data_IF_383812071990
#
_entry.id   IF_383812071990
#
_cell.length_a   1.000
_cell.length_b   1.000
_cell.length_c   1.000
_cell.angle_alpha   90.00
_cell.angle_beta   90.00
_cell.angle_gamma   90.00
#
_symmetry.space_group_name_H-M   'P 1'
#
loop_
_entity.id
_entity.type
_entity.pdbx_description
1 polymer ?
#
# COMPACT_ATOMS: atom_id res chain seq x y z
N UNK A 1 12.32 22.09 -6.14
CA UNK A 1 10.95 21.38 -6.18
C UNK A 1 10.88 20.33 -5.32
N UNK A 2 10.11 20.41 -4.45
CA UNK A 2 10.02 19.06 -3.47
C UNK A 2 9.04 18.03 -4.07
N UNK A 3 9.39 16.71 -4.23
CA UNK A 3 8.57 15.79 -4.82
C UNK A 3 8.99 14.68 -3.74
N UNK A 4 8.10 13.53 -3.94
CA UNK A 4 8.00 12.94 -3.28
C UNK A 4 6.22 11.99 -2.38
N UNK A 5 6.00 11.23 -1.62
CA UNK A 5 5.12 11.01 -1.41
C UNK A 5 4.68 10.66 0.10
N UNK A 6 4.08 10.64 0.98
CA UNK A 6 3.61 10.81 2.29
C UNK A 6 2.80 9.39 2.47
N UNK A 7 3.03 8.45 3.15
CA UNK A 7 2.89 7.12 3.85
C UNK A 7 2.12 7.33 4.62
N UNK A 8 0.96 7.60 4.46
CA UNK A 8 -0.16 8.45 6.01
C UNK A 8 -1.54 7.57 5.87
N UNK A 9 -1.56 6.86 4.85
CA UNK A 9 -2.92 5.88 4.57
C UNK A 9 -3.50 5.51 5.86
N UNK A 10 -4.51 5.87 6.77
CA UNK A 10 -4.47 6.08 8.25
C UNK A 10 -5.53 4.62 7.97
N UNK A 11 -6.48 4.77 7.29
CA UNK A 11 -7.69 3.89 7.14
C UNK A 11 -7.32 2.30 6.98
N UNK A 12 -6.57 2.11 6.11
CA UNK A 12 -5.73 0.59 6.27
C UNK A 12 -5.13 0.16 7.71
N UNK A 13 -4.59 1.33 8.23
CA UNK A 13 -4.56 0.67 9.85
C UNK A 13 -5.29 0.43 10.24
N UNK A 14 -6.58 0.54 10.55
CA UNK A 14 -7.83 0.14 10.95
C UNK A 14 -8.31 -0.97 10.54
N UNK A 15 -8.26 -1.16 9.27
CA UNK A 15 -8.59 -2.60 8.58
C UNK A 15 -7.94 -3.39 8.56
N UNK A 16 -6.21 -3.51 8.48
CA UNK A 16 -5.49 -4.25 8.50
C UNK A 16 -3.87 -4.34 9.22
N UNK A 17 -3.09 -3.21 9.10
CA UNK A 17 -1.61 -3.39 10.05
C UNK A 17 -2.42 -2.58 11.51
N UNK A 18 -2.65 -2.07 11.62
CA UNK A 18 -3.17 -1.76 14.02
C UNK A 18 -1.81 -0.86 14.17
N UNK A 19 -1.80 -0.09 13.81
CA UNK A 19 -0.41 0.90 13.74
C UNK A 19 -1.18 2.63 14.58
N UNK A 20 -1.95 2.77 14.66
CA UNK A 20 -3.33 4.00 15.03
C UNK A 20 -3.18 4.32 16.57
N UNK A 21 -2.91 6.08 16.63
CA UNK A 21 -3.32 6.84 17.76
C UNK A 21 -4.18 7.12 18.04
N UNK A 22 -4.80 7.63 17.58
CA UNK A 22 -6.50 8.40 17.55
C UNK A 22 -7.13 7.73 16.86
N UNK A 23 -8.94 7.97 17.22
CA UNK A 23 -10.17 7.27 16.40
C UNK A 23 -10.17 7.56 14.80
N UNK A 24 -10.61 7.11 14.36
CA UNK A 24 -10.97 7.24 12.46
C UNK A 24 -11.26 8.85 12.29
N UNK A 25 -12.43 9.53 13.32
CA UNK A 25 -12.73 10.93 12.89
C UNK A 25 -11.14 12.49 13.07
N UNK A 26 -11.04 12.34 14.02
CA UNK A 26 -9.62 12.70 14.33
C UNK A 26 -8.43 12.85 13.63
N UNK A 27 -8.23 11.18 13.07
CA UNK A 27 -7.12 10.81 12.30
C UNK A 27 -7.69 11.78 10.90
N UNK A 28 -8.72 11.36 10.06
CA UNK A 28 -9.37 11.39 9.08
C UNK A 28 -9.13 13.46 8.99
N UNK A 29 -9.28 13.84 10.07
CA UNK A 29 -8.69 15.57 10.06
C UNK A 29 -7.14 15.68 9.66
N UNK A 30 -6.32 14.90 10.23
CA UNK A 30 -4.81 14.82 9.95
C UNK A 30 -4.75 14.98 8.68
N UNK A 31 -5.35 13.95 7.79
CA UNK A 31 -5.18 13.52 6.37
C UNK A 31 -5.81 15.04 5.63
N UNK A 32 -6.62 15.57 5.56
CA UNK A 32 -7.62 16.47 5.38
C UNK A 32 -7.08 17.33 5.75
N UNK A 33 -5.77 18.08 6.68
CA UNK A 33 -5.23 18.94 6.59
C UNK A 33 -3.77 18.92 5.78
N UNK A 34 -3.19 18.10 5.84
CA UNK A 34 -2.33 17.70 5.04
C UNK A 34 -2.60 17.57 3.23
N UNK A 35 -3.77 17.35 2.80
CA UNK A 35 -4.26 17.48 1.37
C UNK A 35 -4.13 19.31 1.17
N UNK A 36 -4.61 19.86 2.17
CA UNK A 36 -5.05 21.62 2.37
C UNK A 36 -3.47 22.12 1.74
N UNK A 37 -2.68 21.53 2.52
CA UNK A 37 -1.25 22.15 2.99
C UNK A 37 -0.70 22.28 1.39
N UNK A 38 -0.55 20.58 1.26
CA UNK A 38 0.15 20.34 0.08
C UNK A 38 -0.11 20.77 -1.40
N UNK A 39 -1.63 20.92 -1.75
CA UNK A 39 -2.24 21.46 -2.23
C UNK A 39 -2.05 23.00 -2.99
N UNK A 40 -1.99 24.05 -2.00
CA UNK A 40 -1.13 25.14 -1.53
C UNK A 40 0.46 25.53 -1.47
N UNK A 41 1.06 24.71 -1.18
CA UNK A 41 2.80 25.14 -0.65
C UNK A 41 3.43 23.79 -1.45
N UNK A 42 3.18 22.56 -1.67
CA UNK A 42 3.88 21.78 -2.46
C UNK A 42 2.71 21.06 -3.26
N UNK A 43 2.92 21.56 -4.77
CA UNK A 43 1.93 20.68 -5.71
C UNK A 43 2.78 19.67 -6.12
N UNK A 44 4.27 19.23 -6.53
CA UNK A 44 4.53 18.39 -6.80
C UNK A 44 4.25 16.96 -5.87
N UNK A 45 4.04 17.34 -4.63
CA UNK A 45 3.81 16.11 -3.54
C UNK A 45 2.89 15.23 -3.52
N UNK A 46 3.20 13.95 -3.84
CA UNK A 46 1.42 12.83 -3.42
C UNK A 46 1.67 12.91 -2.29
N UNK A 47 0.16 13.57 -1.72
CA UNK A 47 -0.20 13.86 -0.16
C UNK A 47 -0.53 12.81 0.37
N UNK A 48 -0.53 11.40 -0.58
CA UNK A 48 -0.97 9.60 0.11
C UNK A 48 -0.89 8.95 -0.79
N UNK A 49 -0.76 7.97 0.20
CA UNK A 49 -0.19 6.45 -0.77
C UNK A 49 -1.70 5.77 -0.03
N UNK A 50 -2.09 5.34 -0.92
CA UNK A 50 -3.80 4.96 -0.36
C UNK A 50 -3.20 3.46 -0.70
N UNK A 51 -3.22 2.35 0.48
CA UNK A 51 -2.41 0.89 0.83
C UNK A 51 -3.08 -0.28 0.58
N UNK A 52 -3.34 -0.64 -0.48
CA UNK A 52 -3.81 -1.89 -0.40
C UNK A 52 -3.34 -3.19 0.11
N UNK A 53 -1.66 -3.04 0.05
CA UNK A 53 -0.45 -3.98 -0.03
C UNK A 53 -0.78 -4.42 1.54
N UNK A 54 -0.96 -3.86 2.35
CA UNK A 54 -0.96 -4.36 3.76
C UNK A 54 -2.16 -4.94 4.29
N UNK A 55 -3.57 -5.07 3.24
CA UNK A 55 -4.88 -5.60 3.22
C UNK A 55 -4.43 -6.87 3.14
N UNK A 56 -3.78 -6.95 1.97
CA UNK A 56 -3.05 -8.55 1.23
C UNK A 56 -2.38 -8.94 2.12
N UNK A 57 -1.29 -8.05 2.77
CA UNK A 57 -0.25 -9.11 3.58
C UNK A 57 -1.08 -9.85 4.40
N UNK A 58 -2.66 -9.02 5.32
CA UNK A 58 -3.35 -9.82 6.10
C UNK A 58 -4.04 -10.97 5.80
N UNK A 59 -4.04 -11.05 4.66
CA UNK A 59 -5.00 -12.36 4.16
C UNK A 59 -5.94 -12.16 3.41
N UNK A 60 -6.82 -10.57 2.88
CA UNK A 60 -7.41 -10.78 2.20
C UNK A 60 -7.38 -11.08 0.54
N UNK A 61 -8.14 -11.33 -0.01
CA UNK A 61 -8.23 -11.96 -1.91
C UNK A 61 -8.27 -10.63 -2.23
N UNK A 62 -7.73 -10.77 -3.65
CA UNK A 62 -7.15 -9.93 -4.63
C UNK A 62 -8.43 -8.94 -4.89
N UNK A 63 -9.61 -9.78 -4.85
CA UNK A 63 -10.88 -8.33 -4.90
C UNK A 63 -11.26 -7.59 -3.58
N UNK A 64 -10.80 -7.85 -2.59
CA UNK A 64 -11.09 -7.47 -1.45
C UNK A 64 -9.96 -6.32 -1.26
N UNK A 65 -8.68 -6.70 -1.96
CA UNK A 65 -7.43 -6.08 -2.00
C UNK A 65 -8.13 -4.40 -2.53
N UNK A 66 -8.66 -5.09 -3.78
CA UNK A 66 -9.32 -3.81 -4.91
C UNK A 66 -10.59 -3.18 -3.64
N UNK A 67 -11.09 -3.56 -3.79
CA UNK A 67 -12.78 -3.04 -3.36
C UNK A 67 -11.99 -1.91 -2.28
N UNK A 68 -11.74 -2.44 -1.05
CA UNK A 68 -10.86 -1.73 0.39
C UNK A 68 -10.19 -0.65 0.21
N UNK A 69 -9.41 -0.87 -0.83
CA UNK A 69 -8.37 -0.07 -1.14
C UNK A 69 -8.75 1.07 -1.91
N UNK A 70 -10.17 1.41 -2.88
CA UNK A 70 -10.57 1.77 -3.80
C UNK A 70 -11.82 2.89 -2.61
N UNK A 71 -12.33 1.69 -1.71
CA UNK A 71 -13.53 2.35 -0.98
C UNK A 71 -12.31 3.19 0.04
N UNK A 72 -11.16 3.20 0.83
CA UNK A 72 -10.73 3.92 1.20
C UNK A 72 -10.47 5.18 0.76
N UNK A 73 -9.73 5.05 -0.40
CA UNK A 73 -9.61 6.35 -1.56
C UNK A 73 -10.89 7.23 -1.72
N UNK A 74 -12.46 6.31 -1.97
CA UNK A 74 -13.63 6.97 -2.06
C UNK A 74 -13.53 7.92 -0.79
N UNK A 75 -13.31 7.41 0.85
CA UNK A 75 -13.32 7.85 1.64
C UNK A 75 -12.70 9.40 1.91
N UNK A 76 -11.35 9.33 1.53
CA UNK A 76 -10.53 10.89 1.56
C UNK A 76 -10.63 11.66 0.31
N UNK A 77 -11.58 10.97 -1.08
CA UNK A 77 -11.88 12.12 -1.86
C UNK A 77 -12.96 13.02 -1.02
N UNK A 78 -13.81 12.25 -0.49
CA UNK A 78 -15.27 12.74 -0.26
C UNK A 78 -14.97 13.92 1.39
N UNK A 79 -13.73 13.69 1.80
CA UNK A 79 -13.15 14.12 2.92
C UNK A 79 -12.60 15.38 2.78
N UNK A 80 -12.05 15.38 1.80
CA UNK A 80 -11.22 16.50 0.87
C UNK A 80 -12.30 17.63 -0.11
N UNK A 81 -13.22 16.84 -0.24
CA UNK A 81 -14.24 17.79 -1.14
C UNK A 81 -15.08 18.57 0.22
N UNK A 82 -15.58 17.46 0.98
CA UNK A 82 -15.90 18.24 1.94
C UNK A 82 -15.14 19.00 3.33
N UNK A 83 -13.94 19.31 2.74
CA UNK A 83 -13.31 20.60 3.48
C UNK A 83 -13.05 21.40 2.46
N UNK A 84 -14.08 21.64 1.45
CA UNK A 84 -13.78 22.70 0.36
C UNK A 84 -12.87 22.74 -0.78
N UNK A 85 -12.04 21.18 -0.60
CA UNK A 85 -11.23 21.22 -1.88
C UNK A 85 -11.67 20.41 -3.15
N UNK A 86 -11.36 21.31 -4.49
CA UNK A 86 -11.67 21.12 -5.78
C UNK A 86 -10.82 19.61 -5.82
N UNK A 87 -11.90 18.45 -6.43
CA UNK A 87 -11.48 17.97 -6.91
C UNK A 87 -10.62 17.43 -7.98
N UNK A 88 -10.30 18.55 -8.46
CA UNK A 88 -9.35 18.16 -10.20
C UNK A 88 -7.88 19.32 -9.60
N UNK A 89 -7.93 19.65 -8.03
CA UNK A 89 -6.72 20.41 -7.72
C UNK A 89 -5.84 19.63 -6.96
N UNK A 90 -6.70 18.98 -6.14
CA UNK A 90 -5.98 17.67 -5.44
C UNK A 90 -6.01 16.25 -5.40
N UNK A 91 -6.76 15.69 -6.81
CA UNK A 91 -6.64 14.52 -7.22
C UNK A 91 -5.84 13.20 -7.63
N UNK A 92 -4.82 14.59 -8.73
CA UNK A 92 -3.42 14.29 -9.12
C UNK A 92 -2.68 14.15 -8.45
N UNK A 93 -2.78 14.41 -6.88
CA UNK A 93 -1.43 14.47 -5.85
C UNK A 93 -2.00 12.85 -5.25
N UNK A 94 -2.73 12.25 -5.62
CA UNK A 94 -3.35 10.93 -5.10
C UNK A 94 -2.65 9.68 -5.46
N UNK A 95 -1.76 8.80 -4.83
CA UNK A 95 -0.98 7.69 -5.14
C UNK A 95 -2.13 6.72 -4.24
N UNK A 96 -1.53 5.37 -4.89
CA UNK A 96 -1.66 4.23 -4.10
C UNK A 96 -0.79 2.97 -4.33
N UNK A 97 -1.34 2.21 -3.60
CA UNK A 97 0.15 1.20 -3.01
C UNK A 97 -0.52 -0.77 -3.35
N UNK A 98 -0.10 -0.91 -3.91
CA UNK A 98 -0.92 -2.53 -3.90
C UNK A 98 0.23 -3.57 -4.20
N UNK A 99 0.03 -4.63 -3.55
CA UNK A 99 0.86 -6.30 -3.47
C UNK A 99 0.61 -6.42 -4.79
N UNK A 100 1.57 -7.62 -5.24
CA UNK A 100 1.77 -8.46 -6.68
C UNK A 100 2.11 -9.80 -5.85
N UNK A 101 0.87 -10.65 -5.84
CA UNK A 101 0.83 -12.14 -5.40
C UNK A 101 1.57 -13.09 -6.44
N UNK A 102 1.53 -14.36 -5.85
CA UNK A 102 1.63 -15.42 -6.64
C UNK A 102 0.46 -15.67 -7.52
N UNK A 103 -0.55 -15.71 -7.87
CA UNK A 103 -1.73 -16.00 -8.71
C UNK A 103 -1.08 -14.77 -9.89
N UNK A 104 -0.80 -15.21 -11.46
CA UNK A 104 0.13 -14.16 -12.05
C UNK A 104 -1.56 -13.49 -12.88
N UNK A 105 -2.12 -14.42 -13.59
CA UNK A 105 -2.88 -13.50 -14.80
C UNK A 105 -3.86 -13.14 -13.72
N UNK A 106 -4.25 -13.22 -12.27
CA UNK A 106 -5.54 -12.81 -11.62
C UNK A 106 -4.59 -11.20 -11.57
N UNK A 107 -3.57 -10.95 -10.86
CA UNK A 107 -2.75 -9.59 -10.20
C UNK A 107 -2.29 -9.12 -11.51
N UNK A 108 -2.31 -9.27 -12.94
CA UNK A 108 -2.64 -8.64 -14.10
C UNK A 108 -3.84 -7.56 -14.31
N UNK A 109 -4.91 -8.69 -14.00
CA UNK A 109 -6.18 -8.45 -14.56
C UNK A 109 -6.66 -7.46 -13.08
N UNK A 110 -6.30 -7.63 -11.92
CA UNK A 110 -6.10 -6.93 -10.90
C UNK A 110 -5.65 -5.43 -11.03
N UNK A 111 -4.86 -5.26 -10.89
CA UNK A 111 -4.44 -3.85 -11.31
C UNK A 111 -4.73 -3.14 -12.99
N UNK A 112 -5.43 -4.07 -13.68
CA UNK A 112 -6.16 -3.37 -14.89
C UNK A 112 -7.65 -2.89 -14.23
N UNK A 113 -8.50 -4.09 -13.56
CA UNK A 113 -9.94 -3.47 -12.98
C UNK A 113 -9.49 -2.18 -11.64
N UNK A 114 -8.63 -2.21 -11.17
CA UNK A 114 -8.32 -1.01 -10.41
C UNK A 114 -8.37 0.24 -10.67
N UNK A 115 -7.44 0.45 -11.75
CA UNK A 115 -7.81 1.66 -12.48
C UNK A 115 -8.61 1.64 -13.64
N UNK A 116 -9.43 1.02 -14.30
CA UNK A 116 -10.81 1.19 -14.88
C UNK A 116 -12.11 1.51 -14.12
N UNK A 117 -12.09 1.34 -12.56
CA UNK A 117 -12.63 1.17 -11.90
C UNK A 117 -12.56 2.70 -11.07
N UNK A 118 -11.18 2.94 -10.93
CA UNK A 118 -11.06 4.33 -10.16
C UNK A 118 -11.29 5.39 -11.22
N UNK A 119 -11.05 5.57 -12.55
CA UNK A 119 -11.06 6.39 -13.46
C UNK A 119 -12.31 6.99 -13.26
N UNK A 120 -13.66 5.06 -13.38
CA UNK A 120 -15.61 5.53 -13.67
C UNK A 120 -15.83 6.08 -12.10
N UNK A 121 -15.20 5.64 -10.96
CA UNK A 121 -15.48 6.44 -9.71
C UNK A 121 -15.18 7.98 -9.51
N UNK A 122 -13.80 8.72 -9.78
CA UNK A 122 -13.55 9.86 -9.99
C UNK A 122 -14.74 10.62 -10.63
N UNK A 123 -14.92 10.13 -12.56
CA UNK A 123 -15.77 11.02 -13.88
C UNK A 123 -17.03 10.57 -13.11
N UNK A 124 -17.64 9.42 -12.20
CA UNK A 124 -19.32 9.67 -12.22
C UNK A 124 -19.41 10.07 -11.22
N UNK A 125 -18.86 9.34 -9.93
CA UNK A 125 -19.26 10.03 -8.36
C UNK A 125 -18.96 11.01 -8.18
N UNK A 126 -17.75 11.85 -8.83
CA UNK A 126 -16.86 12.86 -7.73
C UNK A 126 -17.21 14.09 -8.98
N UNK A 127 -16.88 13.52 -9.89
CA UNK A 127 -17.02 14.57 -11.57
C UNK A 127 -15.83 15.30 -11.77
N UNK A 128 -14.86 14.35 -11.43
CA UNK A 128 -13.29 14.74 -12.02
C UNK A 128 -13.29 14.89 -13.57
N UNK A 129 -12.72 16.01 -14.16
CA UNK A 129 -12.92 16.63 -15.59
C UNK A 129 -11.68 16.34 -15.84
N UNK A 130 -10.45 16.57 -15.37
CA UNK A 130 -9.01 16.72 -15.73
C UNK A 130 -8.18 14.82 -15.42
N UNK A 131 -7.57 15.09 -16.80
CA UNK A 131 -6.89 13.46 -17.40
C UNK A 131 -6.35 12.83 -16.06
N UNK A 132 -5.70 13.41 -15.09
CA UNK A 132 -4.61 13.50 -14.40
C UNK A 132 -5.55 13.37 -13.06
N UNK A 133 -6.88 13.51 -12.72
CA UNK A 133 -7.41 13.51 -11.65
C UNK A 133 -8.37 11.73 -12.17
N UNK A 134 -8.43 11.50 -13.14
CA UNK A 134 -9.13 10.07 -13.22
C UNK A 134 -8.03 8.73 -13.34
N UNK A 135 -6.62 9.01 -13.60
CA UNK A 135 -5.28 8.01 -13.49
C UNK A 135 -5.38 7.55 -11.80
N UNK A 136 -5.57 6.24 -11.64
CA UNK A 136 -4.73 5.51 -10.83
C UNK A 136 -3.63 5.27 -10.52
N UNK A 137 -2.44 6.04 -10.57
CA UNK A 137 -1.11 5.96 -10.41
C UNK A 137 -0.66 5.44 -8.60
N UNK A 138 -0.13 4.34 -9.06
CA UNK A 138 0.52 3.21 -7.93
C UNK A 138 1.85 2.47 -8.31
N UNK A 139 2.41 2.57 -6.68
CA UNK A 139 3.40 1.26 -6.61
C UNK A 139 3.02 -0.03 -6.14
N UNK A 140 3.82 -0.78 -6.75
CA UNK A 140 3.47 -2.54 -6.04
C UNK A 140 4.47 -2.84 -5.20
N UNK A 141 3.90 -3.74 -4.54
CA UNK A 141 5.28 -4.01 -3.86
C UNK A 141 5.20 -6.02 -3.98
N UNK A 142 5.83 -6.74 -4.46
CA UNK A 142 5.80 -8.27 -4.74
C UNK A 142 5.16 -8.64 -3.23
N UNK A 143 4.77 -9.48 -2.79
CA UNK A 143 3.81 -10.37 -1.38
C UNK A 143 4.80 -10.88 -0.23
N UNK A 144 5.08 -9.99 0.47
CA UNK A 144 6.41 -10.49 1.53
C UNK A 144 5.54 -12.21 2.46
N UNK A 145 4.25 -12.09 3.09
CA UNK A 145 3.25 -12.89 3.14
C UNK A 145 3.64 -14.38 2.16
N UNK A 146 3.51 -14.21 0.65
CA UNK A 146 4.04 -15.55 -0.10
C UNK A 146 5.70 -16.27 0.38
N UNK A 147 6.08 -15.76 0.55
CA UNK A 147 7.58 -15.88 1.01
C UNK A 147 8.06 -16.74 2.26
N UNK A 148 8.81 -17.58 1.69
CA UNK A 148 9.12 -18.99 3.32
C UNK A 148 10.32 -18.81 2.78
N UNK A 149 10.92 -19.11 4.90
CA UNK A 149 11.92 -19.66 5.37
C UNK A 149 12.43 -20.79 4.97
N UNK A 150 11.57 -21.92 4.47
CA UNK A 150 11.98 -23.39 3.69
C UNK A 150 12.53 -22.95 2.16
N UNK A 151 13.56 -23.56 1.51
CA UNK A 151 14.01 -23.26 0.64
C UNK A 151 13.94 -22.08 0.12
N UNK A 152 14.91 -20.61 0.53
CA UNK A 152 14.59 -19.46 0.54
C UNK A 152 15.33 -18.90 -0.86
N UNK A 153 15.74 -19.66 -1.17
CA UNK A 153 16.41 -19.56 -2.87
C UNK A 153 15.14 -19.46 -3.68
N UNK A 154 14.39 -20.45 -3.79
CA UNK A 154 12.79 -20.24 -4.54
C UNK A 154 11.98 -18.88 -4.52
N UNK A 155 12.23 -18.12 -3.42
CA UNK A 155 11.59 -16.82 -3.35
C UNK A 155 12.31 -16.10 -4.55
N UNK A 156 12.96 -16.03 -4.96
CA UNK A 156 14.12 -15.54 -5.91
C UNK A 156 12.76 -15.43 -7.36
N UNK A 157 12.17 -16.20 -7.54
CA UNK A 157 11.74 -17.18 -8.45
C UNK A 157 10.14 -16.17 -8.38
N UNK A 158 9.57 -16.97 -7.28
CA UNK A 158 8.36 -16.13 -6.77
C UNK A 158 8.31 -14.77 -6.78
N UNK A 159 9.63 -13.82 -6.41
CA UNK A 159 9.40 -12.26 -6.21
C UNK A 159 9.47 -11.97 -7.99
N UNK A 160 10.32 -12.68 -9.01
CA UNK A 160 10.46 -12.35 -10.06
C UNK A 160 9.07 -12.56 -11.08
N UNK A 161 8.13 -13.72 -10.93
CA UNK A 161 7.10 -13.96 -11.51
C UNK A 161 6.30 -12.70 -11.08
N UNK A 162 5.86 -12.54 -9.30
CA UNK A 162 4.99 -11.19 -8.95
C UNK A 162 5.64 -10.28 -9.16
N UNK A 163 7.00 -9.76 -9.47
CA UNK A 163 7.01 -8.69 -10.46
C UNK A 163 6.75 -8.55 -11.82
N UNK A 164 7.17 -9.49 -12.41
CA UNK A 164 6.51 -9.58 -13.99
C UNK A 164 5.14 -9.01 -13.86
N UNK A 165 4.02 -9.58 -13.06
CA UNK A 165 2.57 -9.58 -13.00
C UNK A 165 2.34 -8.00 -12.92
N UNK A 166 3.19 -7.42 -11.95
CA UNK A 166 2.71 -5.80 -11.44
C UNK A 166 3.21 -5.34 -13.07
N UNK A 167 4.56 -5.65 -13.44
CA UNK A 167 5.02 -4.66 -14.68
C UNK A 167 3.83 -4.88 -15.87
N UNK A 168 3.47 -6.06 -16.38
CA UNK A 168 2.39 -6.47 -16.75
C UNK A 168 1.18 -5.96 -16.83
N UNK A 169 0.58 -5.77 -15.56
CA UNK A 169 -0.25 -4.89 -15.03
C UNK A 169 -0.44 -3.63 -14.69
N UNK A 170 0.91 -2.75 -15.30
CA UNK A 170 1.28 -1.19 -15.38
C UNK A 170 1.76 -0.61 -14.35
N UNK A 171 2.16 -0.96 -13.21
CA UNK A 171 2.82 -0.35 -11.84
C UNK A 171 3.69 0.91 -12.63
N UNK A 172 3.74 1.78 -11.85
CA UNK A 172 4.48 2.97 -12.38
C UNK A 172 5.91 2.91 -11.64
N UNK A 173 5.99 2.39 -10.31
CA UNK A 173 7.24 2.11 -9.28
C UNK A 173 6.83 0.61 -8.95
N UNK A 174 8.01 -0.16 -8.65
CA UNK A 174 8.12 -1.44 -8.24
C UNK A 174 9.08 -1.55 -7.15
N UNK A 175 8.52 -2.33 -6.16
CA UNK A 175 9.65 -3.06 -5.21
C UNK A 175 9.65 -4.44 -5.20
N UNK A 176 10.84 -5.19 -5.01
CA UNK A 176 11.31 -6.52 -5.05
C UNK A 176 11.46 -6.85 -3.66
N UNK A 177 10.36 -7.50 -3.26
CA UNK A 177 11.39 -8.32 -1.65
C UNK A 177 12.84 -9.05 -1.64
N UNK A 178 13.43 -9.34 -1.08
CA UNK A 178 14.60 -10.35 -1.41
C UNK A 178 14.35 -11.68 -0.75
N UNK A 179 15.37 -12.64 -1.15
CA UNK A 179 14.73 -13.63 -0.65
C UNK A 179 15.06 -14.38 0.95
N UNK A 180 15.47 -13.53 1.73
CA UNK A 180 15.99 -13.50 2.96
C UNK A 180 14.65 -12.87 3.63
N UNK A 181 13.42 -12.28 3.10
CA UNK A 181 12.22 -11.18 3.47
C UNK A 181 11.30 -12.11 4.84
N UNK A 182 11.35 -13.89 4.42
CA UNK A 182 10.40 -14.64 5.52
C UNK A 182 11.23 -15.03 6.98
N UNK A 183 12.50 -14.23 6.99
CA UNK A 183 13.53 -15.25 8.30
C UNK A 183 14.02 -13.30 9.00
N UNK A 184 15.08 -12.50 7.90
CA UNK A 184 14.90 -11.66 8.57
C UNK A 184 15.32 -9.98 7.53
N UNK A 185 16.00 -9.05 8.43
CA UNK A 185 16.11 -7.91 7.73
C UNK A 185 17.26 -8.31 6.56
N UNK A 186 16.69 -7.61 5.14
CA UNK A 186 18.00 -7.82 3.62
C UNK A 186 19.19 -8.07 4.54
N UNK A 187 19.92 -8.97 3.79
CA UNK A 187 21.11 -9.09 3.46
C UNK A 187 21.72 -8.36 2.43
N UNK A 188 22.91 -8.08 2.08
CA UNK A 188 23.53 -7.18 1.01
C UNK A 188 23.41 -7.93 -0.28
N UNK A 189 23.82 -9.41 0.14
CA UNK A 189 23.40 -10.00 -1.45
C UNK A 189 22.25 -10.28 -1.52
N UNK A 190 21.47 -10.35 -0.27
CA UNK A 190 19.83 -10.55 -1.26
C UNK A 190 19.27 -9.28 -1.67
N UNK A 191 19.60 -8.34 -1.36
CA UNK A 191 19.51 -7.00 -1.85
C UNK A 191 19.48 -7.09 -2.77
N UNK A 192 20.68 -7.12 -3.21
CA UNK A 192 21.41 -7.07 -4.72
C UNK A 192 20.49 -7.93 -5.85
N UNK A 193 20.33 -8.97 -5.83
CA UNK A 193 20.04 -10.02 -6.30
C UNK A 193 17.92 -9.26 -6.26
N UNK A 194 17.38 -8.80 -5.75
CA UNK A 194 15.90 -8.29 -5.60
C UNK A 194 15.91 -7.12 -6.73
N UNK A 195 17.22 -5.91 -6.44
CA UNK A 195 17.29 -5.25 -7.55
C UNK A 195 17.70 -5.61 -9.03
N UNK A 196 18.69 -6.88 -9.00
CA UNK A 196 18.96 -7.38 -10.39
C UNK A 196 17.87 -7.87 -11.11
N UNK A 197 16.59 -8.51 -10.23
CA UNK A 197 15.45 -9.17 -11.04
C UNK A 197 14.36 -7.81 -11.58
N UNK A 198 14.53 -6.78 -11.26
CA UNK A 198 14.17 -5.45 -11.72
C UNK A 198 14.46 -5.41 -13.14
N UNK A 199 15.99 -5.23 -12.95
CA UNK A 199 16.86 -4.84 -14.17
C UNK A 199 16.35 -5.57 -14.86
N UNK A 200 17.01 -7.29 -15.09
CA UNK A 200 16.77 -8.14 -15.39
C UNK A 200 15.68 -7.56 -16.11
N UNK A 201 14.29 -7.73 -15.59
CA UNK A 201 12.90 -7.57 -16.47
C UNK A 201 13.32 -6.43 -17.42
N UNK A 202 13.40 -5.32 -16.67
CA UNK A 202 13.34 -4.06 -17.80
C UNK A 202 14.75 -4.17 -18.90
N UNK A 203 15.41 -4.80 -18.62
CA UNK A 203 16.67 -4.66 -19.81
C UNK A 203 16.60 -5.97 -20.82
N UNK A 204 16.26 -7.17 -20.31
CA UNK A 204 16.24 -8.70 -21.20
C UNK A 204 15.16 -9.14 -21.55
N UNK A 205 13.79 -8.50 -20.65
CA UNK A 205 12.39 -9.80 -20.82
C UNK A 205 11.80 -8.75 -22.13
N UNK A 206 12.08 -8.01 -23.04
CA UNK A 206 11.03 -7.41 -23.72
C UNK A 206 10.19 -6.45 -23.81
N UNK A 207 9.62 -6.83 -22.10
CA UNK A 207 8.23 -6.39 -22.03
C UNK A 207 7.87 -5.29 -21.89
N UNK A 208 9.20 -4.31 -21.52
CA UNK A 208 8.84 -2.62 -21.72
C UNK A 208 8.51 -2.54 -22.87
N UNK A 209 8.69 -2.74 -23.97
CA UNK A 209 8.69 -2.71 -25.48
C UNK A 209 7.02 -2.52 -26.09
N UNK A 210 6.16 -2.70 -25.36
CA UNK A 210 4.79 -3.00 -25.45
C UNK A 210 4.06 -2.27 -24.27
N UNK A 211 2.70 -1.35 -24.34
CA UNK A 211 1.87 -0.76 -23.22
C UNK A 211 0.73 -2.46 -23.32
N UNK A 212 0.26 -2.68 -22.10
CA UNK A 212 -0.61 -3.52 -21.98
C UNK A 212 -1.03 -4.43 -23.12
N UNK A 213 0.59 -5.40 -22.78
CA UNK A 213 0.24 -6.47 -23.89
C UNK A 213 -0.34 -7.90 -23.90
N UNK A 214 -1.24 -7.66 -22.90
CA UNK A 214 -2.33 -9.03 -22.76
C UNK A 214 -3.86 -8.54 -22.94
N UNK A 215 -3.57 -7.15 -22.97
CA UNK A 215 -4.91 -6.56 -23.47
C UNK A 215 -5.53 -7.13 -24.62
N UNK A 216 -6.78 -7.72 -24.79
CA UNK A 216 -7.91 -8.55 -25.38
C UNK A 216 -7.67 -9.80 -25.92
N UNK A 217 -6.82 -9.96 -24.57
CA UNK A 217 -6.99 -11.78 -24.21
C UNK A 217 -7.97 -11.89 -23.72
N UNK A 218 -8.94 -13.25 -23.88
CA UNK A 218 -10.17 -13.16 -23.52
C UNK A 218 -10.33 -13.70 -22.16
N UNK A 219 -9.28 -14.69 -21.59
CA UNK A 219 -9.11 -14.48 -20.30
C UNK A 219 -9.12 -13.55 -19.27
N UNK A 220 -7.84 -12.89 -19.52
CA UNK A 220 -7.78 -11.60 -18.66
C UNK A 220 -8.84 -10.32 -18.94
N UNK A 221 -9.83 -9.91 -20.14
CA UNK A 221 -10.83 -9.65 -20.05
C UNK A 221 -11.46 -10.22 -19.57
N UNK A 222 -12.23 -10.81 -19.37
CA UNK A 222 -13.05 -11.95 -18.39
C UNK A 222 -12.81 -11.58 -16.63
N UNK A 223 -11.65 -11.81 -16.45
CA UNK A 223 -11.12 -11.85 -15.22
C UNK A 223 -11.11 -10.28 -14.58
N UNK A 224 -10.85 -9.08 -15.79
CA UNK A 224 -10.97 -7.85 -15.30
C UNK A 224 -12.04 -7.41 -14.71
N UNK A 225 -13.15 -7.99 -15.53
CA UNK A 225 -14.90 -7.81 -15.59
C UNK A 225 -14.93 -8.50 -14.56
N UNK A 226 -14.97 -9.71 -14.01
CA UNK A 226 -15.46 -10.24 -12.65
C UNK A 226 -14.87 -9.52 -11.99
N UNK A 227 -13.21 -9.20 -11.62
CA UNK A 227 -12.85 -8.29 -10.45
C UNK A 227 -13.40 -7.12 -10.22
N UNK A 228 -14.05 -6.13 -11.17
CA UNK A 228 -14.36 -5.36 -10.73
C UNK A 228 -16.10 -5.62 -10.52
N UNK A 229 -17.20 -6.40 -10.75
CA UNK A 229 -18.36 -6.59 -10.66
C UNK A 229 -18.38 -6.82 -8.94
N UNK A 230 -17.29 -7.64 -8.53
CA UNK A 230 -16.91 -8.32 -7.37
C UNK A 230 -16.95 -7.34 -6.37
N UNK A 231 -15.62 -6.26 -7.00
CA UNK A 231 -15.37 -4.96 -6.18
C UNK A 231 -16.50 -4.15 -6.03
N UNK A 232 -17.60 -3.70 -7.26
CA UNK A 232 -18.47 -2.95 -6.82
C UNK A 232 -19.83 -3.50 -5.55
N UNK A 233 -20.06 -4.96 -5.90
CA UNK A 233 -20.42 -5.32 -4.69
C UNK A 233 -19.88 -4.94 -3.35
N UNK A 234 -18.96 -5.15 -2.59
CA UNK A 234 -18.14 -4.46 -1.76
C UNK A 234 -18.64 -3.51 -1.42
N UNK A 235 -18.28 -2.33 -2.60
CA UNK A 235 -18.31 -0.69 -2.96
C UNK A 235 -20.09 -1.12 -2.38
N UNK A 236 -21.59 -1.57 -2.82
CA UNK A 236 -22.85 -1.34 -2.47
C UNK A 236 -23.12 -1.82 -0.66
N UNK A 237 -22.13 -3.20 -0.26
CA UNK A 237 -21.94 -3.57 1.32
C UNK A 237 -21.38 -2.38 2.18
N UNK A 238 -20.35 -1.36 1.83
CA UNK A 238 -19.80 -0.51 2.44
C UNK A 238 -20.82 0.71 2.52
N UNK A 239 -20.93 1.24 1.34
CA UNK A 239 -22.46 1.86 1.35
C UNK A 239 -23.59 2.19 2.05
N UNK A 240 -23.92 0.63 2.11
CA UNK A 240 -24.70 0.36 2.86
C UNK A 240 -24.91 0.24 4.51
N UNK A 241 -23.42 -0.08 5.52
CA UNK A 241 -23.00 0.37 6.38
C UNK A 241 -23.08 1.66 6.76
N UNK A 242 -22.93 2.59 5.90
CA UNK A 242 -22.73 4.20 6.11
C UNK A 242 -21.45 4.21 5.64
N UNK A 243 -20.58 3.97 4.91
CA UNK A 243 -18.98 4.43 4.37
C UNK A 243 -17.95 3.46 5.47
N UNK A 244 -16.90 3.75 5.24
CA UNK A 244 -15.63 3.40 5.26
C UNK A 244 -15.64 3.24 6.88
N UNK A 245 -15.59 4.37 7.50
CA UNK A 245 -15.34 4.83 8.78
C UNK A 245 -16.50 4.03 9.93
N UNK A 246 -18.11 3.91 9.07
CA UNK A 246 -18.60 3.36 9.84
C UNK A 246 -18.56 1.74 9.95
N UNK A 247 -18.05 1.29 8.96
CA UNK A 247 -17.87 -0.04 8.46
C UNK A 247 -16.29 -0.40 9.19
N UNK A 248 -15.26 0.15 9.28
CA UNK A 248 -14.09 -0.30 10.00
C UNK A 248 -14.65 0.26 11.68
N UNK A 249 -16.16 1.01 12.48
CA UNK A 249 -15.87 0.76 13.96
C UNK A 249 -16.95 -0.28 14.08
N UNK A 250 -17.43 -1.34 12.90
CA UNK A 250 -18.43 -2.25 12.81
C UNK A 250 -17.64 -3.66 13.12
N UNK A 251 -16.05 -3.59 12.45
CA UNK A 251 -15.27 -4.50 12.67
C UNK A 251 -15.99 -5.12 11.19
N UNK A 252 -16.33 -5.03 10.23
CA UNK A 252 -17.00 -5.07 8.87
C UNK A 252 -15.52 -6.15 7.98
N UNK A 253 -14.55 -4.98 7.23
CA UNK A 253 -13.31 -5.13 6.94
C UNK A 253 -12.74 -6.39 7.46
N UNK A 254 -11.98 -6.32 9.05
CA UNK A 254 -11.12 -7.21 9.58
C UNK A 254 -12.23 -8.49 9.81
N UNK A 255 -13.25 -8.84 9.53
CA UNK A 255 -13.99 -9.80 9.52
C UNK A 255 -13.93 -10.53 8.44
N UNK A 256 -14.01 -9.60 7.37
CA UNK A 256 -13.70 -10.29 5.83
C UNK A 256 -12.38 -10.52 5.69
N UNK A 257 -11.47 -9.72 6.11
CA UNK A 257 -9.72 -10.46 6.28
C UNK A 257 -9.82 -11.24 6.91
N UNK A 258 -10.35 -11.83 7.86
CA UNK A 258 -9.85 -13.02 8.51
C UNK A 258 -10.48 -14.09 8.25
N UNK A 259 -11.63 -14.05 7.69
CA UNK A 259 -12.52 -15.44 7.12
C UNK A 259 -11.74 -15.67 5.92
N UNK A 260 -11.17 -14.55 4.92
CA UNK A 260 -10.52 -15.01 3.40
C UNK A 260 -8.71 -15.61 3.83
N UNK A 261 -8.51 -15.05 5.10
CA UNK A 261 -6.95 -15.15 5.58
C UNK A 261 -6.78 -16.93 5.89
N UNK A 262 -8.23 -17.40 7.17
CA UNK A 262 -8.61 -18.99 7.42
C UNK A 262 -8.70 -19.39 6.47
N UNK A 263 -9.52 -18.89 5.56
CA UNK A 263 -9.93 -19.96 4.30
C UNK A 263 -8.33 -20.62 3.64
N UNK A 264 -7.41 -19.31 3.12
CA UNK A 264 -6.50 -19.76 3.09
C UNK A 264 -5.33 -20.54 3.47
N UNK A 265 -5.51 -20.74 4.46
CA UNK A 265 -4.69 -21.58 5.94
C UNK A 265 -4.90 -22.88 5.54
N UNK A 266 -6.72 -22.96 5.43
CA UNK A 266 -7.38 -24.26 5.24
C UNK A 266 -7.04 -24.79 3.61
N UNK A 267 -6.88 -24.47 2.77
CA UNK A 267 -6.29 -24.70 1.45
C UNK A 267 -4.76 -25.45 1.41
N UNK A 268 -4.10 -24.68 2.31
CA UNK A 268 -2.67 -25.19 2.78
C UNK A 268 -3.03 -26.24 3.47
N UNK A 269 -3.26 -26.25 4.44
CA UNK A 269 -3.40 -27.53 5.74
C UNK A 269 -4.00 -28.68 5.13
N UNK A 270 -5.06 -28.87 3.92
CA UNK A 270 -5.85 -29.76 2.83
C UNK A 270 -5.04 -30.55 1.91
N UNK A 271 -3.76 -28.94 1.38
CA UNK A 271 -2.95 -29.53 -0.03
C UNK A 271 -3.45 -29.21 -0.76
N UNK A 272 -4.82 -28.64 -0.84
CA UNK A 272 -5.85 -28.06 -2.00
C UNK A 272 -4.68 -26.95 -2.37
N UNK A 273 -3.58 -26.32 -1.98
CA UNK A 273 -2.82 -24.82 -1.92
C UNK A 273 -1.38 -25.79 -2.04
N UNK A 274 -0.98 -25.62 -3.29
CA UNK A 274 0.25 -26.15 -2.77
C UNK A 274 1.38 -25.39 -2.66
N UNK A 275 2.23 -25.52 -1.58
CA UNK A 275 3.26 -24.49 -1.30
C UNK A 275 4.64 -24.76 -1.73
N UNK A 276 5.39 -25.07 -2.70
CA UNK A 276 6.71 -25.33 -2.73
C UNK A 276 7.84 -25.43 -1.91
N UNK A 277 8.41 -26.59 -1.14
CA UNK A 277 9.58 -26.55 -0.25
C UNK A 277 8.45 -26.25 1.16
N UNK A 278 7.06 -26.33 1.54
CA UNK A 278 6.69 -25.94 2.78
C UNK A 278 5.58 -27.23 2.90
N UNK A 279 4.93 -27.33 2.43
CA UNK A 279 3.42 -28.80 2.51
C UNK A 279 3.55 -29.59 1.26
N UNK A 280 4.42 -29.27 0.28
CA UNK A 280 4.97 -30.72 -0.96
C UNK A 280 6.40 -29.87 -1.28
N UNK A 281 7.44 -30.84 -1.86
CA UNK A 281 8.59 -31.05 -2.41
C UNK A 281 9.09 -30.68 -1.34
N UNK A 282 9.38 -30.68 0.17
CA UNK A 282 9.84 -30.36 1.31
C UNK A 282 11.23 -30.95 1.26
N UNK A 283 12.35 -29.87 1.50
CA UNK A 283 13.53 -30.84 2.36
C UNK A 283 13.97 -30.75 3.68
N UNK A 284 14.68 -31.53 4.18
CA UNK A 284 15.32 -31.85 5.64
C UNK A 284 16.73 -30.71 5.78
N UNK A 285 16.79 -30.26 4.78
CA UNK A 285 17.73 -29.41 4.40
C UNK A 285 17.94 -27.66 5.38
N UNK A 286 18.74 -27.63 5.99
CA UNK A 286 18.46 -26.18 7.06
C UNK A 286 18.82 -25.84 5.92
N UNK A 287 18.26 -24.10 5.78
CA UNK A 287 18.56 -22.75 5.01
C UNK A 287 20.36 -22.61 5.39
N UNK A 288 20.99 -22.60 4.12
CA UNK A 288 22.26 -21.55 4.78
C UNK A 288 22.33 -20.79 3.72
N UNK A 289 21.79 -19.63 4.20
CA UNK A 289 21.73 -18.36 3.67
C UNK A 289 22.66 -16.88 4.88
N UNK A 290 23.47 -16.74 4.04
CA UNK A 290 23.92 -15.22 5.14
C UNK A 290 22.50 -14.29 5.55
N UNK A 291 22.47 -14.04 6.95
CA UNK A 291 21.59 -13.19 7.47
C UNK A 291 22.03 -11.76 8.07
N UNK A 292 21.42 -10.87 8.26
CA UNK A 292 21.70 -9.55 8.51
C UNK A 292 21.99 -10.17 10.03
N UNK A 293 23.11 -10.07 10.73
CA UNK A 293 23.49 -9.49 12.04
C UNK A 293 24.15 -8.50 12.72
N UNK A 294 23.82 -7.64 12.35
CA UNK A 294 24.57 -5.95 12.93
C UNK A 294 23.50 -5.22 13.12
N UNK A 295 22.33 -5.66 13.58
CA UNK A 295 21.30 -4.64 13.88
C UNK A 295 21.73 -3.62 15.60
N UNK A 296 22.26 -4.59 16.17
CA UNK A 296 22.62 -3.79 17.44
C UNK A 296 23.19 -2.73 16.74
N UNK A 297 24.54 -2.65 16.35
CA UNK A 297 25.49 -1.16 16.12
C UNK A 297 24.93 -0.40 15.75
N UNK A 298 23.60 -0.26 14.42
CA UNK A 298 22.90 0.34 14.24
C UNK A 298 21.89 0.85 14.73
N UNK A 299 21.63 0.34 16.00
CA UNK A 299 20.35 0.90 17.38
C UNK A 299 21.59 1.97 18.14
N UNK A 300 22.89 1.50 18.50
CA UNK A 300 23.06 2.17 19.40
C UNK A 300 23.81 3.94 18.64
N UNK A 301 24.22 3.29 17.66
CA UNK A 301 24.37 4.85 16.70
C UNK A 301 23.02 5.98 16.50
N UNK A 302 22.02 5.10 16.27
CA UNK A 302 20.82 6.10 16.38
C UNK A 302 20.28 6.75 17.82
N UNK A 303 21.00 5.98 18.82
CA UNK A 303 20.61 6.31 20.83
C UNK A 303 21.51 7.65 20.87
N UNK A 304 22.81 7.06 20.56
CA UNK A 304 23.35 8.30 20.46
C UNK A 304 23.52 9.60 19.72
N UNK A 305 22.38 9.04 18.33
CA UNK A 305 22.32 10.64 17.61
C UNK A 305 21.35 10.72 18.50
N UNK A 306 20.02 10.43 19.07
CA UNK A 306 18.98 11.11 19.26
C UNK A 306 19.38 11.93 20.67
N UNK A 307 20.14 10.89 21.92
CA UNK A 307 20.73 11.78 23.08
C UNK A 307 21.28 13.57 22.46
N UNK A 308 22.21 13.13 21.64
CA UNK A 308 22.72 14.14 21.36
C UNK A 308 21.71 15.49 20.58
N UNK A 309 20.85 15.21 19.57
CA UNK A 309 19.74 16.06 19.27
C UNK A 309 18.84 16.77 20.85
N UNK A 310 18.31 15.83 21.68
CA UNK A 310 17.88 15.85 22.80
C UNK A 310 18.36 16.76 23.74
N UNK A 311 20.33 16.81 23.95
CA UNK A 311 20.89 17.79 24.51
C UNK A 311 21.13 19.26 23.76
N UNK A 312 21.23 19.40 22.57
CA UNK A 312 21.31 20.55 21.89
C UNK A 312 20.06 21.11 21.20
N UNK A 313 19.04 20.34 21.30
CA UNK A 313 17.89 21.15 21.13
C UNK A 313 17.15 22.56 22.16
N UNK A 314 16.82 23.49 21.59
CA UNK A 314 16.28 24.76 22.56
C UNK A 314 14.85 24.06 22.88
N UNK A 315 14.72 23.40 24.54
CA UNK A 315 13.81 22.92 24.78
C UNK A 315 12.86 24.18 25.61
N UNK A 316 12.96 25.26 25.38
CA UNK A 316 12.10 26.62 25.18
C UNK A 316 11.22 26.21 24.13
N UNK A 317 11.86 26.56 22.96
CA UNK A 317 11.16 26.18 21.76
C UNK A 317 10.23 25.34 21.21
N UNK A 318 10.45 24.13 22.02
CA UNK A 318 9.91 22.78 22.05
C UNK A 318 8.84 23.12 22.93
N UNK A 319 8.96 23.66 24.24
CA UNK A 319 7.76 23.54 25.11
C UNK A 319 6.73 24.89 23.98
N UNK A 320 7.33 25.71 23.79
CA UNK A 320 6.03 26.77 22.87
C UNK A 320 5.73 26.24 21.62
N UNK A 321 6.13 25.55 20.76
CA UNK A 321 5.62 25.01 20.18
C UNK A 321 4.31 23.99 19.85
N UNK A 322 4.48 22.95 21.01
CA UNK A 322 4.15 21.79 21.46
C UNK A 322 3.23 22.69 22.15
N UNK A 323 2.80 23.57 22.83
CA UNK A 323 1.88 24.83 23.43
C UNK A 323 0.45 24.69 22.18
N UNK A 324 1.44 25.54 21.20
CA UNK A 324 0.97 26.28 20.38
C UNK A 324 -0.38 25.01 19.27
N UNK A 325 0.78 24.00 18.95
CA UNK A 325 -0.14 22.57 18.47
C UNK A 325 -1.36 22.32 19.19
N UNK A 326 -0.59 22.24 20.44
CA UNK A 326 -1.84 21.69 21.64
C UNK A 326 -3.29 23.06 21.66
N UNK A 327 -2.98 23.95 21.63
CA UNK A 327 -3.93 24.85 21.27
C UNK A 327 -4.71 24.67 19.73
N UNK A 328 -4.08 24.69 18.88
CA UNK A 328 -4.79 24.47 17.55
C UNK A 328 -5.77 23.69 17.29
N UNK A 329 -4.95 22.58 17.72
CA UNK A 329 -5.83 20.91 18.06
C UNK A 329 -7.27 20.88 18.20
N UNK A 330 -7.15 21.72 19.22
CA UNK A 330 -8.70 22.24 19.63
C UNK A 330 -9.45 23.52 18.60
N UNK A 331 -9.13 23.79 17.59
CA UNK A 331 -10.10 24.58 16.68
C UNK A 331 -9.44 24.02 15.11
N UNK A 332 -10.34 24.74 14.23
CA UNK A 332 -10.34 24.40 12.82
C UNK A 332 -8.84 24.30 12.39
N UNK A 333 -7.91 24.89 13.03
CA UNK A 333 -6.76 25.27 12.47
C UNK A 333 -6.12 24.28 11.54
N UNK A 334 -5.59 24.54 10.35
CA UNK A 334 -4.63 23.67 9.71
C UNK A 334 -2.90 23.10 10.56
N UNK A 335 -2.83 22.05 10.97
CA UNK A 335 -1.84 21.94 11.97
C UNK A 335 -0.89 21.11 11.48
N UNK A 336 -0.21 20.97 10.04
CA UNK A 336 0.51 20.94 9.23
C UNK A 336 1.79 21.94 9.54
N UNK A 337 1.55 23.21 9.37
CA UNK A 337 2.37 24.19 9.63
C UNK A 337 2.86 24.10 11.02
N UNK A 338 2.17 23.90 11.84
CA UNK A 338 2.62 23.48 13.55
C UNK A 338 3.74 22.50 13.88
N UNK A 339 3.30 21.49 12.70
CA UNK A 339 3.51 20.28 12.94
C UNK A 339 5.36 20.31 12.53
N UNK A 340 4.98 21.39 11.19
CA UNK A 340 6.41 21.55 10.99
C UNK A 340 7.77 22.37 11.64
N UNK A 341 6.58 23.16 12.18
CA UNK A 341 7.46 24.13 13.72
C UNK A 341 8.11 23.66 14.36
N UNK A 342 7.14 22.45 15.02
CA UNK A 342 7.50 22.21 16.12
C UNK A 342 8.84 20.55 15.75
N UNK A 343 9.14 20.08 14.50
CA UNK A 343 10.20 19.56 14.34
C UNK A 343 11.71 20.07 14.00
#
# INVERSE_FOLDING_TARGET
ELRGTSQNDILKEYLARGTYIFPPAPSMRLITDVFRYCAAEVPNWNTISISGYHIREAGSTAVQEVAFTLADGIEYVKAAISAGLDVDNFAPQLSFFFNAHNNFLEEVAKFRAARRLWARIMRDRFGAKKPASLQLRFHSQTGGSTLTAQQPENNIIRVTMQALAAVLGGTQSLHTNSMDEAMALPSEKAVRIALRTQQIIAHESGVTSSVDPLGGSYMVEALTNEMEEAAREYFRKIDSLGGVVRAIERGFFQREIAQSAYRYQQEIESKERVLVGVNEYVSDEAPDIPLLTDVAKGQQRHLDRLNQVRRERDNREVSRTLSELRQAAKRDANLMPLILDAL
#
